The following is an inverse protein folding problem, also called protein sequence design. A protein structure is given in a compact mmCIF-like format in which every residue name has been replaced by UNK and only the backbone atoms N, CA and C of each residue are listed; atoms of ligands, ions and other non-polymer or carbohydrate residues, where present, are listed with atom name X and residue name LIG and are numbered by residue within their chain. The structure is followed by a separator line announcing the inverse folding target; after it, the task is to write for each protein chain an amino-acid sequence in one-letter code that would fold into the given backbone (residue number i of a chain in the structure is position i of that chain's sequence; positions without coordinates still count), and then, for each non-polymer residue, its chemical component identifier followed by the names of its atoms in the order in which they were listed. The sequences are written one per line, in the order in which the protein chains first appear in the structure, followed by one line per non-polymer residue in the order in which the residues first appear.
data_IF_975220862852
#
_entry.id   IF_975220862852
#
_cell.length_a   1.000
_cell.length_b   1.000
_cell.length_c   1.000
_cell.angle_alpha   90.00
_cell.angle_beta   90.00
_cell.angle_gamma   90.00
#
_symmetry.space_group_name_H-M   'P 1'
#
loop_
_entity.id
_entity.type
_entity.pdbx_description
1 polymer ?
#
# COMPACT_ATOMS: atom_id res chain seq x y z
N UNK A 1 10.48 -7.98 -16.25
CA UNK A 1 8.74 -7.61 -15.74
C UNK A 1 8.57 -7.23 -14.25
N UNK A 2 8.21 -6.46 -14.15
CA UNK A 2 8.24 -5.30 -13.15
C UNK A 2 6.76 -5.36 -12.26
N UNK A 3 6.52 -5.71 -11.12
CA UNK A 3 5.91 -5.59 -9.79
C UNK A 3 5.51 -4.57 -9.25
N UNK A 4 4.77 -4.46 -8.96
CA UNK A 4 3.82 -3.54 -7.98
C UNK A 4 2.85 -4.09 -7.27
N UNK A 5 2.54 -3.16 -5.79
CA UNK A 5 1.74 -4.16 -4.44
C UNK A 5 0.34 -3.07 -4.40
N UNK A 6 -0.59 -3.76 -4.42
CA UNK A 6 -2.17 -2.96 -3.71
C UNK A 6 -2.02 -3.04 -2.55
N UNK A 7 -2.26 -2.37 -1.44
CA UNK A 7 -2.50 -2.28 -0.15
C UNK A 7 -3.80 -2.00 0.22
N UNK A 8 -4.24 -2.61 1.27
CA UNK A 8 -5.16 -2.49 1.56
C UNK A 8 -5.41 -2.11 3.31
N UNK A 9 -5.57 -1.01 3.01
CA UNK A 9 -4.61 -0.33 4.79
C UNK A 9 -5.79 0.59 4.75
N UNK A 10 -6.02 0.88 6.48
CA UNK A 10 -6.59 2.29 7.02
C UNK A 10 -5.98 3.93 7.24
N UNK A 11 -4.55 3.29 7.02
CA UNK A 11 -3.91 4.62 7.93
C UNK A 11 -3.99 6.13 6.91
N UNK A 12 -4.43 7.05 7.70
CA UNK A 12 -4.51 8.33 7.19
C UNK A 12 -3.77 8.78 5.85
N UNK A 13 -3.91 9.24 4.82
CA UNK A 13 -2.98 9.93 3.95
C UNK A 13 -1.91 10.67 4.38
N UNK A 14 -2.51 12.13 5.31
CA UNK A 14 -1.11 12.57 5.66
C UNK A 14 -0.45 12.20 6.69
N UNK A 15 -0.87 11.18 7.39
CA UNK A 15 0.43 10.44 8.02
C UNK A 15 1.49 9.36 7.28
N UNK A 16 0.85 9.07 6.18
CA UNK A 16 1.41 8.21 5.57
C UNK A 16 2.64 9.37 4.35
N UNK A 17 2.38 10.56 4.01
CA UNK A 17 2.75 11.95 3.70
C UNK A 17 4.05 12.32 4.80
N UNK A 18 3.96 12.64 5.56
CA UNK A 18 4.98 12.58 6.66
C UNK A 18 5.80 11.88 7.33
N UNK A 19 5.42 10.36 7.54
CA UNK A 19 6.89 9.19 7.29
C UNK A 19 7.06 9.31 5.77
N UNK A 20 6.82 9.51 4.43
CA UNK A 20 7.45 9.01 3.73
C UNK A 20 7.56 7.81 3.09
N UNK A 21 6.33 6.91 3.80
CA UNK A 21 6.65 6.08 3.63
C UNK A 21 4.97 5.08 4.25
N UNK A 22 5.24 3.87 3.49
CA UNK A 22 4.01 2.86 4.43
C UNK A 22 4.44 1.63 4.68
N UNK A 23 3.73 1.80 6.20
CA UNK A 23 4.26 0.32 7.03
C UNK A 23 3.40 -0.06 7.64
N UNK A 24 2.99 -1.13 8.08
CA UNK A 24 4.29 -2.02 8.57
C UNK A 24 3.61 -3.44 7.72
N UNK A 25 4.31 -4.12 6.85
CA UNK A 25 3.62 -5.26 6.60
C UNK A 25 4.73 -6.26 6.68
N UNK A 26 3.86 -7.49 6.44
CA UNK A 26 4.60 -9.02 6.48
C UNK A 26 5.06 -9.58 4.95
N UNK A 27 5.99 -8.28 4.14
CA UNK A 27 6.15 -8.61 2.75
C UNK A 27 8.00 -9.33 2.80
N UNK A 28 8.65 -9.66 1.85
CA UNK A 28 9.57 -10.25 1.68
C UNK A 28 10.71 -9.17 1.19
N UNK A 29 11.30 -8.80 2.01
CA UNK A 29 12.32 -7.88 1.77
C UNK A 29 13.05 -7.69 0.45
N UNK A 30 13.38 -8.51 -0.30
CA UNK A 30 14.14 -8.85 -1.20
C UNK A 30 13.23 -8.13 -2.75
N UNK A 31 11.93 -8.84 -2.56
CA UNK A 31 10.48 -8.69 -3.68
C UNK A 31 10.25 -7.27 -3.56
N UNK A 32 10.00 -6.75 -1.87
CA UNK A 32 9.69 -5.25 -1.99
C UNK A 32 10.66 -4.75 -2.28
N UNK A 33 12.42 -4.73 -2.55
CA UNK A 33 13.14 -3.40 -2.80
C UNK A 33 13.34 -3.40 -4.58
N UNK A 34 12.34 -4.47 -5.11
CA UNK A 34 12.04 -4.43 -6.28
C UNK A 34 11.22 -4.14 -6.89
N UNK A 35 9.88 -3.22 -5.88
CA UNK A 35 8.82 -2.93 -6.27
C UNK A 35 8.70 -1.39 -7.14
N UNK A 36 7.86 -1.31 -8.01
CA UNK A 36 7.93 0.01 -8.86
C UNK A 36 7.05 0.68 -7.83
N UNK A 37 5.67 0.65 -7.74
CA UNK A 37 5.09 1.18 -7.46
C UNK A 37 4.12 0.21 -6.54
N UNK A 38 2.96 1.40 -4.99
CA UNK A 38 2.28 0.90 -4.34
C UNK A 38 1.39 1.88 -4.54
N UNK A 39 -0.16 0.99 -4.54
CA UNK A 39 -1.11 1.36 -4.91
C UNK A 39 -2.09 1.37 -3.17
N UNK A 40 -2.47 2.44 -3.08
CA UNK A 40 -3.19 2.15 -1.24
C UNK A 40 -4.65 2.25 -1.67
N UNK A 41 -5.44 1.15 -1.06
CA UNK A 41 -6.97 0.94 -0.95
C UNK A 41 -7.40 0.91 0.56
N UNK A 42 -8.38 1.72 0.56
CA UNK A 42 -9.15 2.00 2.03
C UNK A 42 -9.31 0.96 2.61
N UNK A 43 -9.06 0.53 4.05
CA UNK A 43 -9.62 -1.01 4.75
C UNK A 43 -10.44 -0.07 5.87
N UNK A 44 -11.73 0.02 5.96
CA UNK A 44 -12.01 0.35 7.26
C UNK A 44 -12.69 -0.60 8.20
N UNK A 45 -11.52 -1.43 8.76
CA UNK A 45 -12.31 -2.75 9.47
C UNK A 45 -11.56 -2.50 11.03
N UNK A 46 -10.60 -1.61 10.87
CA UNK A 46 -9.83 -1.40 12.39
C UNK A 46 -10.70 0.16 13.00
N UNK A 47 -10.55 -0.26 14.28
CA UNK A 47 -11.29 0.89 15.02
C UNK A 47 -10.62 1.90 14.42
N UNK A 48 -9.49 2.22 14.69
CA UNK A 48 -8.62 3.54 14.12
C UNK A 48 -8.48 3.82 12.61
N UNK A 49 -8.96 3.39 11.96
CA UNK A 49 -8.69 3.69 10.70
C UNK A 49 -9.74 4.75 9.91
N UNK A 50 -8.93 5.35 9.11
CA UNK A 50 -9.76 6.57 8.49
C UNK A 50 -10.71 6.27 7.87
N UNK A 51 -11.66 7.14 7.73
CA UNK A 51 -13.00 6.62 7.32
C UNK A 51 -13.53 7.97 6.26
N UNK A 52 -12.47 8.20 5.71
CA UNK A 52 -12.79 9.02 4.32
C UNK A 52 -13.09 8.82 2.76
N UNK A 53 -13.49 7.66 2.33
CA UNK A 53 -13.78 7.06 1.40
C UNK A 53 -14.23 5.77 1.61
N UNK A 54 -15.14 4.97 0.86
CA UNK A 54 -15.71 4.27 0.92
C UNK A 54 -14.71 2.72 0.96
N UNK A 55 -14.99 1.52 1.59
CA UNK A 55 -14.32 0.09 1.52
C UNK A 55 -13.93 0.05 0.37
N UNK A 56 -12.72 0.06 0.44
CA UNK A 56 -11.59 -0.75 -1.03
C UNK A 56 -11.33 0.20 -2.16
N UNK A 57 -11.64 1.78 -2.02
CA UNK A 57 -11.22 2.78 -2.48
C UNK A 57 -10.25 2.63 -2.55
N UNK A 58 -9.35 3.06 -3.67
CA UNK A 58 -8.12 3.28 -4.11
C UNK A 58 -7.71 4.60 -3.82
N UNK A 59 -7.23 5.61 -2.84
CA UNK A 59 -6.71 6.69 -2.31
C UNK A 59 -5.31 7.43 -2.64
N UNK A 60 -4.19 6.30 -3.02
CA UNK A 60 -2.89 7.43 -3.75
C UNK A 60 -2.30 5.99 -4.52
N UNK A 61 -1.43 6.48 -5.09
CA UNK A 61 -0.74 5.58 -6.10
C UNK A 61 0.73 6.40 -5.47
N UNK A 62 1.70 5.75 -5.14
CA UNK A 62 3.35 6.18 -4.66
C UNK A 62 4.56 5.53 -5.66
N UNK A 63 5.24 6.12 -5.90
CA UNK A 63 6.59 5.54 -6.54
C UNK A 63 7.63 5.32 -5.46
N UNK A 64 8.03 3.65 -5.50
CA UNK A 64 8.66 3.32 -4.78
C UNK A 64 10.16 3.46 -5.28
N UNK A 65 10.82 3.77 -3.42
CA UNK A 65 12.45 3.93 -4.33
C UNK A 65 13.00 2.87 -3.99
N UNK A 66 12.79 1.62 -3.36
CA UNK A 66 13.49 0.22 -3.73
C UNK A 66 13.94 0.03 -1.71
N UNK A 67 14.37 1.26 -0.60
CA UNK A 67 14.08 1.74 0.60
C UNK A 67 13.23 0.72 0.93
N UNK A 68 13.80 0.16 1.98
CA UNK A 68 12.54 -0.71 3.27
C UNK A 68 13.40 -1.18 4.15
N UNK A 69 12.33 0.13 5.49
CA UNK A 69 12.89 -0.24 6.93
C UNK A 69 12.03 -1.52 7.53
N UNK A 70 13.03 -2.11 8.14
CA UNK A 70 12.57 -3.67 8.85
C UNK A 70 12.23 -2.85 10.22
N UNK A 71 11.01 -3.30 11.00
CA UNK A 71 11.11 -3.12 12.03
C UNK A 71 11.81 -3.55 13.24
N UNK A 72 12.13 -3.09 14.44
CA UNK A 72 13.11 -3.63 15.59
C UNK A 72 12.23 -5.09 15.98
N UNK A 73 11.49 -5.14 15.58
CA UNK A 73 10.80 -6.17 16.83
C UNK A 73 9.54 -7.76 16.04
N UNK A 74 9.92 -7.25 14.27
CA UNK A 74 9.16 -8.02 14.50
C UNK A 74 9.60 -8.10 12.60
N UNK A 75 9.23 -8.90 11.57
CA UNK A 75 9.31 -9.20 10.14
C UNK A 75 8.16 -8.21 9.41
N UNK A 76 7.92 -7.41 10.25
CA UNK A 76 7.39 -6.08 8.87
C UNK A 76 8.17 -5.31 8.89
N UNK A 77 8.12 -4.74 7.36
CA UNK A 77 8.67 -3.79 6.70
C UNK A 77 8.04 -2.59 6.00
N UNK A 78 8.30 -1.55 6.11
CA UNK A 78 7.92 0.10 5.57
C UNK A 78 8.69 0.29 4.70
N UNK A 79 7.71 0.85 3.39
CA UNK A 79 8.33 0.85 1.51
C UNK A 79 8.21 2.35 2.04
N UNK A 80 9.11 2.64 1.55
CA UNK A 80 9.48 4.18 1.56
C UNK A 80 9.05 4.45 0.02
N UNK A 81 8.69 5.96 -0.23
CA UNK A 81 8.39 6.36 -1.55
C UNK A 81 8.95 7.40 -2.07
N UNK A 82 9.26 8.08 -3.00
CA UNK A 82 10.07 9.39 -3.76
C UNK A 82 8.49 10.54 -4.21
N UNK A 83 7.44 10.09 -4.36
CA UNK A 83 6.32 10.59 -4.64
C UNK A 83 5.10 10.25 -4.65
N UNK A 84 4.05 10.66 -4.80
CA UNK A 84 2.98 10.03 -4.84
C UNK A 84 1.92 10.76 -5.57
N UNK A 85 0.56 10.18 -5.84
CA UNK A 85 -0.47 11.13 -6.67
C UNK A 85 -1.62 10.50 -5.80
N UNK A 86 -2.55 11.44 -5.50
CA UNK A 86 -3.75 10.93 -4.94
C UNK A 86 -4.69 10.57 -5.86
N UNK A 87 -5.28 9.75 -5.87
CA UNK A 87 -6.41 9.31 -6.34
C UNK A 87 -8.00 8.80 -6.06
N UNK A 88 -8.82 9.15 -6.68
CA UNK A 88 -10.02 8.13 -6.05
C UNK A 88 -10.93 7.09 -7.17
N UNK A 89 -10.55 5.59 -6.80
CA UNK A 89 -10.93 4.80 -7.69
C UNK A 89 -11.75 3.68 -6.89
N UNK A 90 -13.22 4.30 -7.19
CA UNK A 90 -14.43 2.88 -6.03
C UNK A 90 -13.65 1.58 -6.55
N UNK A 91 -13.84 0.68 -5.54
CA UNK A 91 -14.23 -0.75 -5.37
C UNK A 91 -12.87 -1.13 -6.18
N UNK A 92 -11.53 -0.77 -5.63
CA UNK A 92 -10.39 -0.83 -6.54
C UNK A 92 -9.95 -2.24 -6.21
N UNK A 93 -9.94 -2.37 -4.92
CA UNK A 93 -9.50 -3.45 -3.91
C UNK A 93 -10.48 -4.69 -4.19
N UNK A 94 -11.61 -4.29 -4.45
CA UNK A 94 -12.74 -5.69 -4.71
C UNK A 94 -12.85 -5.94 -6.62
N UNK A 95 -12.44 -5.19 -6.98
CA UNK A 95 -12.18 -5.41 -8.66
C UNK A 95 -10.73 -6.27 -8.65
N UNK A 96 -9.33 -5.78 -8.09
CA UNK A 96 -8.19 -6.65 -8.51
C UNK A 96 -7.98 -7.25 -7.71
N UNK A 97 -8.31 -7.89 -6.60
CA UNK A 97 -8.31 -9.13 -5.58
C UNK A 97 -9.70 -10.03 -5.57
N UNK A 98 -10.86 -9.60 -6.10
CA UNK A 98 -11.82 -10.54 -5.34
C UNK A 98 -12.01 -10.96 -4.10
N UNK A 99 -11.65 -9.70 -3.44
CA UNK A 99 -12.08 -9.72 -2.22
C UNK A 99 -11.15 -10.53 -1.55
N UNK A 100 -9.76 -10.85 -1.17
CA UNK A 100 -9.21 -11.60 -0.86
C UNK A 100 -8.27 -11.00 0.86
N UNK A 101 -8.23 -12.12 1.69
CA UNK A 101 -8.45 -11.68 2.81
C UNK A 101 -6.98 -11.36 3.36
N UNK A 102 -5.74 -11.35 2.41
CA UNK A 102 -4.41 -10.57 2.59
C UNK A 102 -4.49 -9.56 2.08
N UNK A 103 -4.05 -8.65 3.24
CA UNK A 103 -4.21 -7.24 3.15
C UNK A 103 -2.94 -6.68 2.25
N UNK A 104 -2.46 -6.93 0.93
CA UNK A 104 -1.88 -6.95 0.31
C UNK A 104 -1.62 -7.57 -0.96
N UNK A 105 -1.36 -7.44 -2.28
CA UNK A 105 -1.06 -8.31 -3.45
C UNK A 105 0.02 -7.67 -4.36
N UNK A 106 0.70 -8.46 -4.15
CA UNK A 106 1.66 -8.23 -5.53
C UNK A 106 1.21 -8.42 -7.17
N UNK A 107 1.35 -7.11 -7.91
CA UNK A 107 0.53 -6.88 -9.37
C UNK A 107 1.62 -6.88 -10.35
N UNK A 108 1.07 -7.29 -11.53
CA UNK A 108 2.55 -7.23 -12.26
C UNK A 108 1.58 -5.33 -12.70
N UNK A 109 3.47 -4.56 -13.37
CA UNK A 109 3.22 -3.31 -13.41
C UNK A 109 2.83 -2.85 -15.07
N UNK A 110 2.02 -2.60 -15.35
CA UNK A 110 1.16 -2.63 -16.80
C UNK A 110 1.43 -1.09 -17.63
N UNK A 111 2.34 -1.08 -18.56
CA UNK A 111 2.89 -0.14 -18.77
C UNK A 111 1.65 1.50 -18.77
#
# INVERSE_FOLDING_TARGET
MRESILIFGGKNLKEMEEDGGIGWWYVNQERAENLEYAVITRCLTQEWATHDVEQGTAIMICKLTGMVDKAIDSNRKCLRFSSYAKINIPNAWQKMTNSQRNPFKYIETNK
#
